data_IF_105394912373
#
_entry.id   IF_105394912373
#
_cell.length_a   1.000
_cell.length_b   1.000
_cell.length_c   1.000
_cell.angle_alpha   90.00
_cell.angle_beta   90.00
_cell.angle_gamma   90.00
#
_symmetry.space_group_name_H-M   'P 1'
#
loop_
_entity.id
_entity.type
_entity.pdbx_description
1 polymer ?
#
# COMPACT_ATOMS: atom_id res chain seq x y z
N UNK A 1 23.06 0.03 -6.92
CA UNK A 1 22.24 -0.13 -5.85
C UNK A 1 21.21 0.22 -5.88
N UNK A 2 19.59 -0.03 -5.37
CA UNK A 2 18.66 0.64 -6.23
C UNK A 2 18.08 1.42 -4.55
N UNK A 3 17.47 2.91 -4.68
CA UNK A 3 17.79 4.16 -4.12
C UNK A 3 16.89 3.50 -2.65
N UNK A 4 16.93 3.91 -1.68
CA UNK A 4 15.10 3.29 -0.51
C UNK A 4 14.70 4.09 -1.02
N UNK A 5 14.00 5.16 -1.31
CA UNK A 5 12.74 5.77 -1.94
C UNK A 5 12.20 4.77 -2.97
N UNK A 6 13.16 4.43 -4.33
CA UNK A 6 12.64 3.45 -5.42
C UNK A 6 12.18 2.29 -4.96
N UNK A 7 13.40 1.74 -3.98
CA UNK A 7 12.30 0.23 -3.58
C UNK A 7 10.89 0.54 -2.93
N UNK A 8 10.67 1.56 -2.05
CA UNK A 8 9.71 2.13 -1.44
C UNK A 8 8.47 2.41 -2.79
N UNK A 9 8.63 3.05 -4.04
CA UNK A 9 7.79 3.26 -4.84
C UNK A 9 7.91 1.80 -5.92
N UNK A 10 9.16 0.93 -5.75
CA UNK A 10 8.39 0.01 -6.39
C UNK A 10 7.37 -0.99 -5.63
N UNK A 11 7.34 -1.43 -4.25
CA UNK A 11 5.82 -1.72 -3.93
C UNK A 11 4.68 -1.31 -4.34
N UNK A 12 4.37 -0.50 -4.61
CA UNK A 12 3.56 0.80 -5.57
C UNK A 12 3.37 0.03 -6.46
N UNK A 13 4.21 0.18 -7.28
CA UNK A 13 4.53 -0.19 -8.81
C UNK A 13 3.67 -1.92 -9.34
N UNK A 14 4.42 -2.70 -7.81
CA UNK A 14 3.95 -3.86 -8.12
C UNK A 14 2.49 -4.27 -7.84
N UNK A 15 2.21 -3.70 -7.05
CA UNK A 15 0.20 -3.36 -6.28
C UNK A 15 -0.94 -2.76 -7.16
N UNK A 16 0.20 -1.96 -8.13
CA UNK A 16 -0.87 -1.44 -9.37
C UNK A 16 -0.40 -1.35 -10.39
N UNK A 17 0.30 -2.64 -10.78
CA UNK A 17 0.51 -3.57 -11.97
C UNK A 17 -0.56 -3.71 -12.89
N UNK A 18 -1.11 -3.46 -14.02
CA UNK A 18 -2.13 -3.58 -14.55
C UNK A 18 -2.38 -4.94 -15.20
N UNK A 19 -2.00 -6.07 -14.99
CA UNK A 19 -2.04 -7.65 -14.79
C UNK A 19 -2.78 -7.84 -13.89
N UNK A 20 -2.70 -7.19 -12.70
CA UNK A 20 -3.18 -7.34 -11.66
C UNK A 20 -4.63 -6.65 -11.05
N UNK A 21 -4.47 -5.35 -10.99
CA UNK A 21 -4.57 -4.15 -10.75
C UNK A 21 -6.20 -3.57 -11.85
N UNK A 22 -6.85 -4.60 -11.81
CA UNK A 22 -8.27 -4.54 -12.61
C UNK A 22 -9.42 -4.81 -11.70
N UNK A 23 -10.85 -4.36 -12.18
CA UNK A 23 -12.05 -3.54 -11.66
C UNK A 23 -12.08 -5.24 -10.50
N UNK A 24 -11.98 -6.79 -11.43
CA UNK A 24 -12.09 -7.93 -11.14
C UNK A 24 -11.57 -8.36 -10.19
N UNK A 25 -10.64 -8.36 -10.11
CA UNK A 25 -9.45 -8.71 -9.35
C UNK A 25 -9.59 -7.63 -8.09
N UNK A 26 -9.71 -6.52 -7.89
CA UNK A 26 -10.15 -5.39 -6.80
C UNK A 26 -11.07 -6.40 -6.65
N UNK A 27 -12.28 -6.15 -6.74
CA UNK A 27 -13.48 -6.98 -6.65
C UNK A 27 -13.71 -8.10 -5.63
N UNK A 28 -12.42 -8.83 -6.45
CA UNK A 28 -12.65 -10.53 -5.41
C UNK A 28 -11.71 -10.04 -4.39
N UNK A 29 -10.54 -9.38 -4.26
CA UNK A 29 -9.91 -9.12 -3.12
C UNK A 29 -10.49 -8.41 -2.05
N UNK A 30 -11.84 -7.26 -2.32
CA UNK A 30 -12.58 -7.00 -1.50
C UNK A 30 -13.73 -8.24 -0.71
N UNK A 31 -14.22 -9.02 -1.81
CA UNK A 31 -14.99 -9.72 -1.30
C UNK A 31 -14.09 -11.07 -0.32
N UNK A 32 -13.05 -11.40 -0.85
CA UNK A 32 -12.31 -11.79 0.04
C UNK A 32 -11.93 -11.23 1.38
N UNK A 33 -11.48 -10.38 1.82
CA UNK A 33 -11.23 -8.90 2.95
C UNK A 33 -12.84 -8.98 3.50
N UNK A 34 -13.49 -8.73 3.06
CA UNK A 34 -15.28 -9.11 3.78
C UNK A 34 -15.80 -10.54 3.85
N UNK A 35 -15.10 -11.19 3.84
CA UNK A 35 -15.40 -12.77 3.81
C UNK A 35 -14.50 -12.94 5.08
N UNK A 36 -13.26 -12.53 4.95
CA UNK A 36 -12.32 -13.53 6.06
C UNK A 36 -12.92 -13.35 7.66
N UNK A 37 -12.99 -12.46 8.23
CA UNK A 37 -13.79 -12.80 9.62
C UNK A 37 -14.41 -13.81 9.95
N UNK A 38 -15.66 -14.26 9.19
CA UNK A 38 -16.60 -14.96 8.81
C UNK A 38 -15.90 -16.90 8.62
N UNK A 39 -14.39 -17.02 8.15
CA UNK A 39 -13.83 -18.08 8.19
C UNK A 39 -12.49 -18.05 8.61
N UNK A 40 -12.24 -19.29 9.24
CA UNK A 40 -10.73 -19.41 9.86
C UNK A 40 -9.50 -19.97 8.69
N UNK A 41 -10.32 -20.33 7.58
CA UNK A 41 -9.39 -20.55 6.25
C UNK A 41 -8.92 -19.20 5.79
N UNK A 42 -10.08 -18.47 5.32
CA UNK A 42 -9.48 -17.60 5.17
C UNK A 42 -9.14 -15.97 5.44
N UNK A 43 -9.36 -16.13 7.03
CA UNK A 43 -8.34 -15.45 8.04
C UNK A 43 -6.99 -15.75 8.20
N UNK A 44 -6.76 -16.61 8.18
CA UNK A 44 -5.78 -17.39 7.87
C UNK A 44 -4.70 -17.04 6.92
N UNK A 45 -5.20 -16.72 5.37
CA UNK A 45 -4.74 -16.44 4.46
C UNK A 45 -5.02 -15.03 4.41
N UNK A 46 -5.57 -14.14 5.09
CA UNK A 46 -5.89 -12.43 5.00
C UNK A 46 -4.65 -12.15 5.79
N UNK A 47 -4.51 -12.50 7.12
CA UNK A 47 -3.37 -12.57 7.75
C UNK A 47 -1.84 -12.69 7.33
N UNK A 48 -1.39 -13.78 6.23
CA UNK A 48 -0.40 -14.12 5.60
C UNK A 48 -0.08 -12.96 5.01
N UNK A 49 -1.67 -12.48 4.11
CA UNK A 49 -0.93 -11.49 3.20
C UNK A 49 -0.80 -10.03 4.34
N UNK A 50 -1.51 -9.69 5.02
CA UNK A 50 -1.66 -8.71 5.73
C UNK A 50 0.13 -8.45 6.25
N UNK A 51 0.67 -9.50 6.51
CA UNK A 51 1.96 -9.29 7.37
C UNK A 51 2.71 -9.39 6.06
N UNK A 52 3.16 -9.78 4.68
CA UNK A 52 3.95 -9.81 3.95
C UNK A 52 3.83 -8.14 3.10
N UNK A 53 2.78 -7.25 3.23
CA UNK A 53 2.57 -6.15 3.18
C UNK A 53 3.09 -5.16 4.06
N UNK A 54 3.04 -5.84 5.20
CA UNK A 54 3.52 -5.10 6.60
C UNK A 54 4.81 -5.30 6.51
N UNK A 55 5.42 -6.10 6.08
CA UNK A 55 6.87 -6.71 6.19
C UNK A 55 7.77 -5.71 5.43
N UNK A 56 7.19 -5.58 3.59
CA UNK A 56 7.83 -4.79 2.81
C UNK A 56 8.02 -3.49 2.85
N UNK A 57 6.83 -2.55 3.71
CA UNK A 57 6.39 -0.96 4.05
C UNK A 57 8.07 -0.91 5.20
N UNK A 58 7.91 -2.11 6.21
CA UNK A 58 9.21 -1.97 7.38
C UNK A 58 10.52 -1.86 6.90
N UNK A 59 10.47 -2.40 6.18
CA UNK A 59 11.88 -3.02 5.42
C UNK A 59 12.35 -1.34 4.49
N UNK A 60 11.63 -1.28 3.90
CA UNK A 60 11.54 0.02 3.25
C UNK A 60 11.83 1.28 3.51
N UNK A 61 10.84 1.47 4.94
CA UNK A 61 10.92 2.70 5.19
C UNK A 61 12.12 2.53 6.45
N UNK A 62 12.57 1.97 6.79
CA UNK A 62 13.76 1.57 7.73
C UNK A 62 14.70 2.65 7.69
N UNK A 63 15.34 2.55 6.26
CA UNK A 63 16.65 3.62 5.73
C UNK A 63 15.76 5.01 5.39
N UNK A 64 14.96 4.93 5.51
CA UNK A 64 14.15 6.42 5.32
C UNK A 64 13.64 7.51 6.45
N UNK A 65 13.18 6.26 7.78
CA UNK A 65 12.57 7.11 8.19
C UNK A 65 12.67 6.82 10.08
N UNK A 66 13.19 7.95 11.07
CA UNK A 66 13.70 7.65 12.15
C UNK A 66 12.22 6.23 12.96
N UNK A 67 12.66 5.77 13.92
CA UNK A 67 12.20 4.62 14.46
C UNK A 67 10.80 4.60 14.72
N UNK A 68 10.71 6.04 15.81
CA UNK A 68 9.42 6.25 16.08
C UNK A 68 8.26 6.52 15.50
N UNK A 69 8.65 7.05 14.11
CA UNK A 69 7.45 7.42 13.22
C UNK A 69 7.11 6.47 11.76
N UNK A 70 8.34 5.35 12.00
CA UNK A 70 7.83 4.46 10.98
C UNK A 70 6.49 4.03 10.78
N UNK A 71 5.97 2.96 12.15
CA UNK A 71 4.84 2.35 11.93
C UNK A 71 4.06 3.51 11.52
N UNK A 72 3.63 4.61 11.85
CA UNK A 72 2.52 5.79 11.41
C UNK A 72 2.92 6.04 9.98
N UNK A 73 3.80 5.63 9.28
CA UNK A 73 4.09 6.23 7.70
C UNK A 73 3.52 5.18 7.05
N UNK A 74 4.28 3.70 7.50
CA UNK A 74 3.38 2.41 7.00
C UNK A 74 2.61 2.52 7.27
N UNK A 75 1.22 2.88 8.19
CA UNK A 75 -0.23 3.17 8.69
C UNK A 75 -1.02 3.80 7.17
N UNK A 76 -0.13 4.95 7.12
CA UNK A 76 -0.90 5.66 5.79
C UNK A 76 -0.43 5.18 4.55
N UNK A 77 0.73 4.98 4.05
CA UNK A 77 0.94 4.38 3.26
C UNK A 77 -0.12 3.32 2.94
N UNK A 78 -0.07 2.64 3.28
CA UNK A 78 -0.89 1.17 3.69
C UNK A 78 -2.52 1.51 3.27
N UNK A 79 -2.91 2.49 4.47
CA UNK A 79 -4.16 3.01 4.01
C UNK A 79 -4.95 3.05 2.66
N UNK A 80 -3.64 4.24 2.33
CA UNK A 80 -3.73 4.96 1.00
C UNK A 80 -3.85 3.75 -0.29
N UNK A 81 -3.03 2.31 0.02
CA UNK A 81 -2.98 1.27 -1.00
C UNK A 81 -4.29 0.50 -0.63
N UNK A 82 -4.71 0.36 0.47
CA UNK A 82 -6.24 -0.48 0.97
C UNK A 82 -7.16 0.79 0.26
N UNK A 83 -7.34 1.77 0.27
CA UNK A 83 -8.22 2.59 -0.36
C UNK A 83 -8.75 2.60 -1.69
N UNK A 84 -7.49 2.77 -2.60
CA UNK A 84 -7.11 2.42 -3.65
C UNK A 84 -8.13 1.53 -4.10
N UNK A 85 -7.48 0.18 -3.81
CA UNK A 85 -7.97 -1.71 -4.51
C UNK A 85 -9.77 -1.05 -4.10
N UNK A 86 -10.36 -1.04 -2.73
CA UNK A 86 -11.59 -0.60 -2.50
C UNK A 86 -12.25 0.48 -3.55
N UNK A 87 -11.72 1.80 -3.78
CA UNK A 87 -12.14 2.33 -5.02
C UNK A 87 -12.75 1.69 -6.47
N UNK A 88 -11.69 1.14 -6.66
CA UNK A 88 -11.89 0.42 -8.35
C UNK A 88 -12.63 -0.77 -7.97
N UNK A 89 -12.97 -1.10 -6.86
CA UNK A 89 -13.56 -2.64 -6.18
C UNK A 89 -15.22 -2.09 -6.55
N UNK A 90 -15.63 -0.67 -6.32
CA UNK A 90 -16.78 -0.01 -6.34
C UNK A 90 -17.05 0.48 -7.64
N UNK A 91 -16.48 0.45 -8.87
CA UNK A 91 -16.33 0.84 -10.17
C UNK A 91 -16.17 2.37 -10.24
N UNK A 92 -14.80 2.80 -9.28
CA UNK A 92 -14.34 4.10 -9.88
C UNK A 92 -13.79 4.40 -10.99
N UNK A 93 -14.19 4.81 -11.72
CA UNK A 93 -13.51 4.72 -13.28
C UNK A 93 -12.34 5.75 -13.59
N UNK A 94 -11.82 6.54 -12.58
CA UNK A 94 -11.16 7.96 -12.83
C UNK A 94 -9.85 7.13 -12.11
N UNK A 95 -9.80 6.15 -11.02
CA UNK A 95 -8.54 5.42 -10.86
C UNK A 95 -7.64 4.54 -12.09
N UNK A 96 -6.72 5.09 -12.98
CA UNK A 96 -6.14 4.04 -13.50
C UNK A 96 -4.65 3.30 -13.01
N UNK A 97 -4.40 2.32 -13.05
CA UNK A 97 -3.05 2.02 -12.88
C UNK A 97 -1.87 3.46 -12.75
N UNK A 98 -1.93 4.38 -13.59
CA UNK A 98 -1.09 5.36 -13.90
C UNK A 98 -0.88 6.39 -12.40
N UNK A 99 -2.80 6.62 -12.57
CA UNK A 99 -3.19 7.36 -11.77
C UNK A 99 -2.26 7.16 -10.37
N UNK A 100 -3.18 5.58 -9.63
CA UNK A 100 -2.79 5.37 -8.47
C UNK A 100 -1.34 5.49 -8.50
N UNK A 101 -0.57 4.71 -9.33
CA UNK A 101 0.94 5.38 -9.24
C UNK A 101 1.66 6.31 -8.83
N UNK A 102 1.41 7.44 -9.30
CA UNK A 102 1.57 8.96 -9.46
C UNK A 102 1.19 9.47 -7.99
N UNK A 103 -0.30 9.20 -7.51
CA UNK A 103 -0.78 9.57 -6.32
C UNK A 103 0.25 8.68 -5.45
N UNK A 104 0.37 7.65 -5.11
CA UNK A 104 1.32 7.00 -4.18
C UNK A 104 2.75 7.36 -4.13
N UNK A 105 3.21 8.25 -5.47
CA UNK A 105 4.93 8.69 -5.52
C UNK A 105 4.19 9.99 -4.54
N UNK A 106 3.37 10.83 -5.25
CA UNK A 106 3.22 12.36 -4.41
C UNK A 106 3.31 11.68 -2.89
N UNK A 107 2.28 10.45 -2.51
CA UNK A 107 2.26 10.37 -0.86
C UNK A 107 3.48 10.07 -0.50
N UNK A 108 4.31 9.82 -0.47
CA UNK A 108 5.66 9.10 -0.55
C UNK A 108 6.35 10.55 -0.45
N UNK A 109 6.41 11.40 -1.05
CA UNK A 109 6.94 12.70 -0.97
C UNK A 109 6.31 13.11 0.16
N UNK A 110 5.42 13.56 0.49
CA UNK A 110 4.97 14.39 1.13
C UNK A 110 4.88 13.93 2.57
N UNK A 111 4.51 12.75 2.64
CA UNK A 111 5.25 11.70 4.25
C UNK A 111 6.65 11.76 4.47
N UNK A 112 7.65 11.70 3.43
CA UNK A 112 8.83 12.05 3.90
C UNK A 112 9.32 13.81 4.00
N UNK A 113 8.45 14.19 3.54
CA UNK A 113 9.45 15.87 3.92
C UNK A 113 8.56 16.44 4.98
N UNK A 114 7.46 15.58 5.45
CA UNK A 114 6.99 16.19 6.80
C UNK A 114 7.53 15.76 7.86
N UNK A 115 8.65 14.85 8.10
CA UNK A 115 9.50 14.61 8.68
C UNK A 115 10.75 15.11 8.57
N UNK A 116 11.29 15.66 7.66
CA UNK A 116 12.41 16.45 7.51
C UNK A 116 12.14 18.10 7.91
N UNK A 117 11.21 18.76 8.00
CA UNK A 117 10.54 19.51 8.67
C UNK A 117 10.42 19.69 10.00
N UNK A 118 10.60 18.57 11.21
CA UNK A 118 10.23 17.96 12.08
C UNK A 118 11.82 17.73 13.08
N UNK A 119 12.70 17.40 12.47
CA UNK A 119 13.90 17.14 12.61
C UNK A 119 14.62 17.94 13.11
N UNK A 120 14.37 19.27 12.71
CA UNK A 120 14.69 20.69 12.39
C UNK A 120 14.15 21.69 14.04
#
# INVERSE_FOLDING_TARGET
MMDPKDRLRAIFDAHFDPRFFTPQHCSFWVQFWSAAPYSAHLERLHRINQSRVKSHFRADLAPLVPAPFRETMRRILQSYLDGVWLSVAQADRDIDPRHARQEARALIELVLSAEVGRSN
#
